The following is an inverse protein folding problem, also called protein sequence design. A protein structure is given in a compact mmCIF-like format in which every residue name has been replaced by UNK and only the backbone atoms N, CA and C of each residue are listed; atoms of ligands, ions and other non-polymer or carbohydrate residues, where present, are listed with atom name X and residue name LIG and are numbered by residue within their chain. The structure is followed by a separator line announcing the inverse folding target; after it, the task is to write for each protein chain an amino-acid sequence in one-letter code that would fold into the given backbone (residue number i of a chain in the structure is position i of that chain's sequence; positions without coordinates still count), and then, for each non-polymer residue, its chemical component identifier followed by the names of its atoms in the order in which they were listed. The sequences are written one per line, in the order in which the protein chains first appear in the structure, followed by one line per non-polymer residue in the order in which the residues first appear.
data_IF_402019550659
#
_entry.id   IF_402019550659
#
_cell.length_a   1.000
_cell.length_b   1.000
_cell.length_c   1.000
_cell.angle_alpha   90.00
_cell.angle_beta   90.00
_cell.angle_gamma   90.00
#
_symmetry.space_group_name_H-M   'P 1'
#
loop_
_entity.id
_entity.type
_entity.pdbx_description
1 polymer ?
#
# COMPACT_ATOMS: atom_id res chain seq x y z
N UNK A 1 -65.67 10.16 -34.00
CA UNK A 1 -64.36 10.69 -33.52
C UNK A 1 -63.99 10.73 -31.70
N UNK A 2 -63.79 9.09 -31.52
CA UNK A 2 -63.98 9.06 -29.91
C UNK A 2 -62.36 9.51 -29.14
N UNK A 3 -62.26 10.22 -28.27
CA UNK A 3 -61.31 10.67 -27.68
C UNK A 3 -60.86 9.94 -27.23
N UNK A 4 -59.64 9.20 -26.28
CA UNK A 4 -59.37 7.91 -25.14
C UNK A 4 -58.35 8.82 -24.26
N UNK A 5 -58.31 9.46 -23.34
CA UNK A 5 -56.89 10.38 -22.83
C UNK A 5 -56.33 8.83 -21.97
N UNK A 6 -55.53 9.05 -22.81
CA UNK A 6 -53.77 7.91 -22.08
C UNK A 6 -53.38 8.59 -20.83
N UNK A 7 -54.04 7.70 -19.85
CA UNK A 7 -53.03 8.06 -18.48
C UNK A 7 -51.95 7.92 -17.91
N UNK A 8 -50.70 8.52 -18.39
CA UNK A 8 -49.30 8.16 -18.19
C UNK A 8 -49.08 7.88 -16.80
N UNK A 9 -48.84 6.78 -16.33
CA UNK A 9 -48.80 6.15 -15.01
C UNK A 9 -46.93 6.33 -14.76
N UNK A 10 -46.27 7.62 -14.26
CA UNK A 10 -44.91 7.15 -14.05
C UNK A 10 -44.49 6.75 -12.34
N UNK A 11 -44.31 5.11 -12.78
CA UNK A 11 -43.67 4.61 -11.79
C UNK A 11 -42.38 5.07 -11.04
N UNK A 12 -42.68 5.63 -9.31
CA UNK A 12 -41.93 6.05 -8.64
C UNK A 12 -40.73 4.57 -8.33
N UNK A 13 -39.96 4.60 -8.57
CA UNK A 13 -39.06 3.26 -8.44
C UNK A 13 -37.90 3.58 -7.54
N UNK A 14 -38.30 3.14 -5.99
CA UNK A 14 -37.93 3.47 -4.72
C UNK A 14 -36.32 2.69 -4.48
N UNK A 15 -35.58 3.15 -5.30
CA UNK A 15 -34.05 2.71 -4.95
C UNK A 15 -33.72 2.51 -3.50
N UNK A 16 -34.04 1.06 -2.74
CA UNK A 16 -33.82 0.54 -1.80
C UNK A 16 -31.80 1.04 -1.29
N UNK A 17 -31.22 2.09 -1.21
CA UNK A 17 -30.32 2.16 -0.79
C UNK A 17 -29.58 1.50 0.43
N UNK A 18 -29.12 -0.02 0.39
CA UNK A 18 -28.79 -0.89 1.32
C UNK A 18 -27.68 0.19 1.95
N UNK A 19 -27.65 0.90 3.36
CA UNK A 19 -26.04 1.92 3.64
C UNK A 19 -24.93 0.54 3.88
N UNK A 20 -23.85 0.71 3.33
CA UNK A 20 -22.87 0.20 3.76
C UNK A 20 -22.16 0.51 4.60
N UNK A 21 -22.19 -0.48 5.83
CA UNK A 21 -21.76 -0.12 6.92
C UNK A 21 -20.19 0.16 6.88
N UNK A 22 -19.75 1.69 7.23
CA UNK A 22 -18.18 1.80 7.25
C UNK A 22 -18.28 1.68 9.32
N UNK A 23 -16.68 1.33 9.13
CA UNK A 23 -16.14 1.49 10.20
C UNK A 23 -16.45 2.42 11.56
N UNK A 24 -17.19 2.13 12.43
CA UNK A 24 -17.41 2.63 13.77
C UNK A 24 -16.24 2.93 15.05
N UNK A 25 -15.69 4.23 14.97
CA UNK A 25 -14.77 4.71 16.17
C UNK A 25 -15.52 4.74 17.42
N UNK A 26 -15.49 4.06 18.08
CA UNK A 26 -16.07 3.60 19.40
C UNK A 26 -14.92 3.44 20.92
N UNK A 27 -14.86 3.87 22.29
CA UNK A 27 -14.35 3.33 23.14
C UNK A 27 -14.13 2.00 23.32
N UNK A 28 -13.23 1.69 23.16
CA UNK A 28 -12.94 0.29 23.18
C UNK A 28 -12.35 -0.37 25.34
N UNK A 29 -13.54 -0.31 26.05
CA UNK A 29 -13.28 -1.25 27.48
C UNK A 29 -13.26 -2.29 27.54
N UNK A 30 -13.30 -3.64 27.18
CA UNK A 30 -12.98 -5.11 26.82
C UNK A 30 -11.97 -5.73 25.77
N UNK A 31 -10.78 -4.58 25.70
CA UNK A 31 -9.86 -5.14 24.51
C UNK A 31 -9.56 -6.66 24.94
N UNK A 32 -9.01 -7.51 23.74
CA UNK A 32 -8.09 -8.53 23.87
C UNK A 32 -6.83 -8.31 23.37
N UNK A 33 -5.92 -9.13 23.93
CA UNK A 33 -4.29 -9.59 23.32
C UNK A 33 -4.31 -10.03 22.23
N UNK A 34 -3.92 -10.25 20.94
CA UNK A 34 -3.13 -11.13 19.94
C UNK A 34 -1.73 -10.86 20.13
N UNK A 35 -0.91 -12.10 20.26
CA UNK A 35 0.37 -12.40 20.44
C UNK A 35 0.77 -13.27 19.85
N UNK A 36 1.95 -13.48 19.36
CA UNK A 36 2.63 -14.47 17.95
C UNK A 36 3.84 -13.77 17.50
N UNK A 37 4.73 -14.75 17.06
CA UNK A 37 5.79 -14.65 15.96
C UNK A 37 5.35 -15.11 14.46
N UNK A 38 5.42 -14.52 13.77
CA UNK A 38 5.43 -14.77 12.49
C UNK A 38 7.17 -15.12 12.10
N UNK A 39 7.15 -16.17 11.24
CA UNK A 39 8.55 -16.86 10.88
C UNK A 39 8.49 -17.06 9.25
N UNK A 40 9.36 -16.64 8.63
CA UNK A 40 9.19 -17.82 7.23
C UNK A 40 9.68 -18.61 7.02
N UNK A 41 8.89 -19.25 6.09
CA UNK A 41 8.92 -20.78 5.84
C UNK A 41 10.14 -20.67 4.88
N UNK A 42 10.75 -22.15 5.26
CA UNK A 42 11.54 -22.54 4.47
C UNK A 42 13.01 -21.34 4.60
N UNK A 43 14.23 -21.24 3.56
CA UNK A 43 15.28 -20.52 3.27
C UNK A 43 14.71 -19.33 3.00
N UNK A 44 15.06 -18.47 3.69
CA UNK A 44 15.17 -17.08 2.93
C UNK A 44 15.88 -16.82 1.90
N UNK A 45 14.79 -16.20 0.52
CA UNK A 45 15.37 -15.94 -0.58
C UNK A 45 16.58 -15.30 -0.59
N UNK A 46 17.25 -15.53 -1.47
CA UNK A 46 18.49 -14.57 -2.44
C UNK A 46 18.33 -12.95 -2.32
N UNK A 47 19.04 -11.95 -1.94
CA UNK A 47 18.62 -10.70 -2.05
C UNK A 47 18.85 -10.43 -4.01
N UNK A 48 17.63 -9.44 -4.24
CA UNK A 48 17.46 -9.20 -5.29
C UNK A 48 18.46 -8.11 -5.89
N UNK A 49 19.08 -8.18 -7.18
CA UNK A 49 20.22 -7.04 -7.75
C UNK A 49 19.93 -6.94 -8.69
N UNK A 50 19.85 -5.65 -9.01
CA UNK A 50 19.17 -4.02 -9.72
C UNK A 50 21.12 -3.65 -10.39
N UNK A 51 21.17 -3.91 -11.99
CA UNK A 51 22.00 -3.11 -12.41
C UNK A 51 21.72 -1.64 -12.06
N UNK A 52 23.43 -0.62 -11.95
CA UNK A 52 22.95 0.50 -11.86
C UNK A 52 24.38 0.95 -12.99
N UNK A 53 24.52 0.20 -13.75
CA UNK A 53 25.56 0.87 -14.89
C UNK A 53 25.31 1.48 -15.88
N UNK A 54 23.35 1.34 -16.42
CA UNK A 54 23.19 1.84 -16.89
C UNK A 54 22.57 3.45 -17.16
N UNK A 55 22.88 3.38 -15.00
CA UNK A 55 22.13 4.99 -14.78
C UNK A 55 23.12 6.19 -14.98
N UNK A 56 22.45 6.97 -15.84
CA UNK A 56 23.20 8.15 -15.93
C UNK A 56 24.31 9.00 -15.22
N UNK A 57 24.17 9.09 -13.40
CA UNK A 57 24.85 9.66 -12.30
C UNK A 57 26.00 8.14 -11.73
N UNK A 58 26.77 8.12 -12.59
CA UNK A 58 27.70 7.00 -12.35
C UNK A 58 28.45 7.31 -10.79
N UNK A 59 28.15 8.70 -10.24
CA UNK A 59 29.18 9.27 -8.56
C UNK A 59 28.24 8.63 -7.77
N UNK A 60 26.91 9.40 -7.99
CA UNK A 60 25.85 8.91 -6.29
C UNK A 60 25.54 7.45 -7.26
N UNK A 61 25.48 6.37 -8.23
CA UNK A 61 25.24 5.10 -8.09
C UNK A 61 26.33 4.43 -7.79
N UNK A 62 27.56 4.69 -7.78
CA UNK A 62 28.96 4.27 -7.91
C UNK A 62 28.81 4.07 -6.51
N UNK A 63 28.50 5.36 -5.68
CA UNK A 63 28.53 5.17 -3.96
C UNK A 63 27.86 4.14 -3.16
N UNK A 64 26.68 4.12 -4.07
CA UNK A 64 25.29 3.05 -3.40
C UNK A 64 25.57 1.78 -3.99
N UNK A 65 26.36 1.35 -4.90
CA UNK A 65 26.45 -0.14 -5.41
C UNK A 65 27.70 -0.59 -4.37
N UNK A 66 27.01 -2.05 -4.82
CA UNK A 66 28.38 -2.82 -4.15
C UNK A 66 30.20 -2.99 -5.00
N UNK A 67 29.82 -1.65 -5.75
CA UNK A 67 31.31 -1.24 -6.14
C UNK A 67 31.41 -1.52 -7.54
N UNK A 68 31.24 -2.84 -8.05
CA UNK A 68 30.64 -3.63 -9.02
C UNK A 68 29.18 -3.04 -9.66
N UNK A 69 28.82 -2.36 -9.55
CA UNK A 69 27.42 -1.68 -10.11
C UNK A 69 26.26 -2.26 -9.98
N UNK A 70 26.34 -2.83 -8.93
CA UNK A 70 24.96 -3.67 -8.24
C UNK A 70 24.53 -2.93 -7.05
N UNK A 71 23.16 -3.20 -7.01
CA UNK A 71 22.37 -2.73 -6.14
C UNK A 71 21.68 -3.86 -5.40
N UNK A 72 22.03 -4.60 -3.96
CA UNK A 72 21.36 -5.00 -3.43
C UNK A 72 19.88 -4.59 -2.54
N UNK A 73 18.78 -6.04 -2.82
CA UNK A 73 17.44 -5.34 -2.02
C UNK A 73 17.15 -6.79 -1.55
N UNK A 74 17.07 -6.74 -0.26
CA UNK A 74 16.38 -7.54 0.36
C UNK A 74 15.09 -7.53 1.04
N UNK A 75 14.66 -8.33 0.15
CA UNK A 75 13.12 -7.88 0.20
C UNK A 75 12.51 -8.73 1.01
N UNK A 76 13.02 -9.95 1.94
CA UNK A 76 12.46 -10.14 3.26
C UNK A 76 14.06 -9.97 4.47
N UNK A 77 13.40 -9.77 5.32
CA UNK A 77 14.14 -9.16 6.37
C UNK A 77 13.83 -10.16 7.58
N UNK A 78 15.12 -11.26 7.94
CA UNK A 78 14.36 -12.02 8.62
C UNK A 78 15.95 -12.02 9.49
N UNK A 79 15.06 -12.24 10.81
CA UNK A 79 16.18 -12.66 11.56
C UNK A 79 16.68 -13.62 12.29
N UNK A 80 18.33 -14.16 12.90
CA UNK A 80 18.49 -15.49 12.78
C UNK A 80 18.14 -16.85 13.43
N UNK A 81 16.94 -16.31 14.64
CA UNK A 81 15.69 -17.26 14.93
C UNK A 81 14.45 -17.36 14.08
N UNK A 82 14.52 -17.08 12.43
CA UNK A 82 13.58 -16.86 11.30
C UNK A 82 12.15 -15.74 11.31
N UNK A 83 12.39 -15.09 12.75
CA UNK A 83 11.35 -14.11 12.75
C UNK A 83 11.12 -13.03 11.29
N UNK A 84 10.17 -13.30 11.20
CA UNK A 84 10.01 -12.06 9.75
C UNK A 84 9.58 -10.48 10.60
N UNK A 85 10.68 -10.05 9.63
CA UNK A 85 10.14 -8.47 10.14
C UNK A 85 8.84 -7.63 9.36
N UNK A 86 8.42 -6.61 9.25
CA UNK A 86 7.31 -5.77 8.22
C UNK A 86 6.45 -6.77 7.94
N UNK A 87 5.46 -7.42 9.12
CA UNK A 87 4.36 -8.19 9.17
C UNK A 87 3.12 -7.43 9.06
N UNK A 88 1.85 -7.11 8.81
CA UNK A 88 1.15 -6.94 8.99
C UNK A 88 0.18 -7.75 8.88
N UNK A 89 -0.69 -7.63 10.35
CA UNK A 89 -1.77 -8.58 11.19
C UNK A 89 -2.48 -7.58 10.66
N UNK A 90 -4.05 -8.18 9.59
CA UNK A 90 -5.19 -7.55 10.05
C UNK A 90 -5.97 -8.71 10.35
N UNK A 91 -7.40 -7.77 10.84
CA UNK A 91 -8.32 -8.72 11.34
C UNK A 91 -9.64 -8.26 10.63
N UNK A 92 -10.51 -9.25 9.87
CA UNK A 92 -11.22 -8.99 9.13
C UNK A 92 -12.82 -9.38 10.20
N UNK A 93 -13.80 -8.66 9.26
CA UNK A 93 -15.43 -8.74 10.11
C UNK A 93 -15.28 -7.34 11.33
N UNK A 94 -14.36 -6.69 11.76
CA UNK A 94 -14.57 -5.53 12.79
C UNK A 94 -14.69 -4.39 12.10
N UNK A 95 -16.10 -4.16 12.28
CA UNK A 95 -17.32 -3.49 12.08
C UNK A 95 -16.85 -2.25 13.26
N UNK A 96 -16.91 -2.31 14.23
CA UNK A 96 -16.38 -1.52 15.55
C UNK A 96 -15.62 -1.43 16.44
N UNK A 97 -14.52 -0.53 16.52
CA UNK A 97 -13.54 -0.93 17.23
C UNK A 97 -12.79 0.75 17.55
N UNK A 98 -11.91 0.65 18.20
CA UNK A 98 -10.69 1.85 18.43
C UNK A 98 -10.24 3.23 17.50
N UNK A 99 -10.26 4.49 17.26
CA UNK A 99 -9.86 5.17 16.71
C UNK A 99 -9.10 5.09 16.09
N UNK A 100 -9.14 5.10 14.80
CA UNK A 100 -8.06 4.90 13.77
C UNK A 100 -7.59 6.27 13.26
N UNK A 101 -6.89 6.80 14.34
CA UNK A 101 -6.32 8.45 14.02
C UNK A 101 -5.13 8.77 13.14
N UNK A 102 -5.71 9.53 12.14
CA UNK A 102 -4.86 10.42 11.61
C UNK A 102 -3.70 11.11 12.16
N UNK A 103 -2.28 11.04 11.86
CA UNK A 103 -1.89 11.61 12.41
C UNK A 103 -0.45 12.73 10.92
N UNK A 104 -1.54 13.14 10.11
CA UNK A 104 -0.76 13.93 9.10
C UNK A 104 -0.86 13.03 7.83
N UNK A 105 -0.19 13.47 6.47
CA UNK A 105 0.27 12.14 5.38
C UNK A 105 0.86 11.55 6.35
N UNK A 106 0.64 10.22 5.51
CA UNK A 106 1.50 9.28 5.11
C UNK A 106 2.38 9.49 4.60
N UNK A 107 4.35 9.17 5.44
CA UNK A 107 4.89 9.85 4.84
C UNK A 107 6.18 8.52 4.17
N UNK A 108 6.59 8.54 3.17
CA UNK A 108 7.34 7.93 2.50
C UNK A 108 8.90 8.49 2.17
N UNK A 109 10.21 8.10 2.33
CA UNK A 109 11.23 8.66 1.87
C UNK A 109 11.82 8.55 0.92
N UNK A 110 12.63 8.91 0.07
CA UNK A 110 13.89 7.79 -0.87
C UNK A 110 14.92 8.62 -0.57
N UNK A 111 16.08 7.86 -0.58
CA UNK A 111 17.05 8.29 0.13
C UNK A 111 18.05 6.76 -0.29
N UNK A 112 19.45 7.08 -0.57
CA UNK A 112 20.11 6.22 -1.64
C UNK A 112 19.31 4.82 -2.07
N UNK A 113 18.21 5.46 -3.34
CA UNK A 113 17.37 4.67 -4.03
C UNK A 113 16.51 3.98 -3.19
N UNK A 114 15.99 4.15 -1.83
CA UNK A 114 15.60 3.05 -1.08
C UNK A 114 14.29 3.72 -0.75
N UNK A 115 13.29 3.21 -0.77
CA UNK A 115 11.87 3.60 -0.01
C UNK A 115 11.58 3.35 1.35
N UNK A 116 11.33 4.53 2.20
CA UNK A 116 11.32 3.82 3.88
C UNK A 116 10.03 4.79 4.47
N UNK A 117 9.68 3.91 5.07
CA UNK A 117 9.52 2.36 5.49
C UNK A 117 8.93 1.73 4.80
N UNK A 118 9.58 0.39 4.55
CA UNK A 118 9.36 -0.82 3.73
C UNK A 118 8.13 -1.26 3.84
N UNK A 119 7.15 -1.07 4.93
CA UNK A 119 5.55 -1.22 5.28
C UNK A 119 4.71 -0.08 5.97
N UNK A 120 3.77 0.28 4.98
CA UNK A 120 3.52 1.50 5.75
C UNK A 120 1.85 1.16 5.90
N UNK A 121 1.08 1.20 6.56
CA UNK A 121 -0.41 1.16 7.46
C UNK A 121 -1.03 2.56 6.82
N UNK A 122 -1.59 2.82 6.03
CA UNK A 122 -2.67 3.93 5.77
C UNK A 122 -4.07 3.62 6.06
N UNK A 123 -4.29 4.62 6.69
CA UNK A 123 -5.90 4.63 6.48
C UNK A 123 -6.74 5.09 4.92
N UNK A 124 -7.75 5.32 4.69
CA UNK A 124 -8.50 5.20 3.60
C UNK A 124 -8.83 7.01 3.69
N UNK A 125 -8.61 7.41 2.17
CA UNK A 125 -8.49 8.83 2.29
C UNK A 125 -7.28 9.47 2.87
N UNK A 126 -6.53 8.90 3.24
CA UNK A 126 -4.78 9.78 4.18
C UNK A 126 -4.07 10.11 2.64
N UNK A 127 -3.48 10.92 2.74
CA UNK A 127 -2.66 11.19 1.50
C UNK A 127 -1.25 10.72 2.20
N UNK A 128 -0.70 10.92 0.75
CA UNK A 128 0.55 9.76 0.78
C UNK A 128 1.45 10.79 0.06
N UNK A 129 2.66 11.26 1.15
CA UNK A 129 4.39 12.23 0.71
C UNK A 129 4.95 11.61 0.78
N UNK A 130 5.48 11.44 -0.83
CA UNK A 130 6.76 10.56 -1.29
C UNK A 130 7.81 11.78 -1.51
N UNK A 131 8.81 11.92 -0.85
CA UNK A 131 10.06 12.84 -0.48
C UNK A 131 10.72 12.00 -0.75
N UNK A 132 12.09 12.89 -2.50
CA UNK A 132 13.51 12.53 -2.88
C UNK A 132 14.13 13.29 -1.35
N UNK A 133 14.82 12.59 -1.51
CA UNK A 133 16.63 12.99 -0.67
C UNK A 133 17.40 12.50 -1.38
N UNK A 134 17.57 11.76 -2.75
CA UNK A 134 18.46 11.69 -3.58
C UNK A 134 18.79 13.08 -4.56
N UNK A 135 19.82 13.06 -5.21
CA UNK A 135 20.29 14.14 -5.84
C UNK A 135 20.15 13.84 -7.44
N UNK A 136 18.83 12.52 -7.14
CA UNK A 136 18.95 12.46 -8.66
C UNK A 136 17.23 12.33 -8.57
N UNK A 137 16.73 12.21 -9.98
CA UNK A 137 14.93 11.91 -10.08
C UNK A 137 14.81 10.65 -9.84
N UNK A 138 13.54 9.96 -8.84
CA UNK A 138 12.86 8.71 -8.80
C UNK A 138 11.67 8.96 -9.70
N UNK A 139 11.29 8.01 -10.44
CA UNK A 139 9.89 7.92 -10.84
C UNK A 139 9.54 7.05 -10.31
N UNK A 140 7.93 7.27 -9.29
CA UNK A 140 7.76 6.27 -8.45
C UNK A 140 6.53 5.86 -9.28
N UNK A 141 6.16 3.83 -9.44
CA UNK A 141 5.39 3.25 -9.68
C UNK A 141 4.64 3.05 -8.60
N UNK A 142 3.57 2.63 -8.52
CA UNK A 142 2.56 2.25 -7.55
C UNK A 142 1.68 1.52 -8.42
N UNK A 143 1.58 0.15 -7.76
CA UNK A 143 1.17 -0.67 -7.90
C UNK A 143 -0.17 -1.24 -6.85
N UNK A 144 -1.57 -1.46 -6.96
CA UNK A 144 -2.09 -1.96 -6.70
C UNK A 144 -2.07 -3.72 -6.63
N UNK A 145 -2.34 -4.77 -5.61
CA UNK A 145 -2.32 -6.06 -5.81
C UNK A 145 -3.62 -6.48 -4.60
N UNK A 146 -4.51 -6.60 -5.35
CA UNK A 146 -5.81 -7.14 -5.23
C UNK A 146 -6.32 -8.31 -5.17
N UNK A 147 -7.45 -9.05 -4.26
CA UNK A 147 -7.61 -10.83 -5.16
C UNK A 147 -8.07 -10.54 -6.26
N UNK A 148 -8.58 -9.82 -6.75
CA UNK A 148 -9.61 -9.45 -7.95
C UNK A 148 -8.09 -8.87 -9.16
N UNK A 149 -7.09 -9.26 -8.87
CA UNK A 149 -5.96 -8.39 -9.82
C UNK A 149 -4.90 -7.29 -9.85
N UNK A 150 -3.57 -7.67 -10.27
CA UNK A 150 -3.03 -6.55 -9.80
C UNK A 150 -3.12 -4.88 -11.48
N UNK A 151 -3.17 -4.01 -10.71
CA UNK A 151 -3.57 -2.86 -11.48
C UNK A 151 -2.54 -1.97 -10.92
N UNK A 152 -1.30 -1.14 -12.16
CA UNK A 152 -0.86 -0.08 -12.03
C UNK A 152 -1.57 1.10 -11.62
N UNK A 153 -1.55 2.03 -10.44
CA UNK A 153 -2.22 3.37 -9.91
C UNK A 153 -1.19 4.43 -10.59
N UNK A 154 -0.12 4.68 -10.47
CA UNK A 154 0.81 5.42 -11.29
C UNK A 154 1.60 4.51 -12.02
N UNK A 155 1.37 5.26 -13.28
CA UNK A 155 2.53 4.79 -14.50
C UNK A 155 2.27 6.09 -15.16
N UNK A 156 3.51 6.58 -15.72
CA UNK A 156 3.92 7.80 -16.63
C UNK A 156 3.23 6.85 -18.43
N UNK A 157 2.28 7.47 -19.01
CA UNK A 157 1.72 6.87 -19.82
C UNK A 157 2.94 6.71 -20.76
N UNK A 158 2.75 5.13 -21.48
CA UNK A 158 3.70 4.89 -22.60
C UNK A 158 3.32 6.00 -23.23
N UNK A 159 4.88 6.52 -24.22
CA UNK A 159 4.75 7.34 -25.35
C UNK A 159 4.78 6.68 -26.39
#
# INVERSE_FOLDING_TARGET
MKFIPSLLTVGLSIILITPAFSYEEITVTNSGTITGKVTLAGKEPPALAYSLITNPDTDFCGRISTGTGWRLVDEFQVAPDGGLQNTVVFLEGVVRGKPFSQTGPAKVTVEDCLFTPWVLAVKDQQSLHIVNMDPIIHDVQIYETAPFGSQVMLHRPLR
#
